data_IF_621400033064
#
_entry.id   IF_621400033064
#
_cell.length_a   1.000
_cell.length_b   1.000
_cell.length_c   1.000
_cell.angle_alpha   90.00
_cell.angle_beta   90.00
_cell.angle_gamma   90.00
#
_symmetry.space_group_name_H-M   'P 1'
#
loop_
_entity.id
_entity.type
_entity.pdbx_description
1 polymer ?
#
# COMPACT_ATOMS: atom_id res chain seq x y z
N UNK A 1 3.93 5.88 9.89
CA UNK A 1 4.37 5.49 8.65
C UNK A 1 2.43 4.88 7.89
N UNK A 2 2.57 5.23 6.82
CA UNK A 2 1.24 5.08 5.55
C UNK A 2 1.87 3.88 4.36
N UNK A 3 1.57 2.84 4.77
CA UNK A 3 1.87 1.91 3.31
C UNK A 3 0.59 1.60 2.06
N UNK A 4 0.26 2.72 1.24
CA UNK A 4 -0.45 2.56 -0.09
C UNK A 4 0.00 3.30 -1.65
N UNK A 5 -0.65 2.19 -2.39
CA UNK A 5 -1.64 1.69 -2.49
C UNK A 5 -1.41 -0.42 -1.92
N UNK A 6 -2.19 -1.12 -1.84
CA UNK A 6 -1.38 -2.32 -1.65
C UNK A 6 -0.60 -2.33 -3.38
N UNK A 7 0.23 -3.56 -3.24
CA UNK A 7 0.34 -3.91 -4.33
C UNK A 7 -0.45 -5.03 -5.48
N UNK A 8 -1.47 -5.88 -4.31
CA UNK A 8 -2.51 -6.26 -4.99
C UNK A 8 -3.75 -6.54 -4.37
N UNK A 9 -4.69 -6.18 -4.94
CA UNK A 9 -5.98 -5.88 -5.07
C UNK A 9 -7.04 -6.37 -5.51
N UNK A 10 -7.70 -7.26 -4.66
CA UNK A 10 -8.44 -8.10 -6.26
C UNK A 10 -9.66 -8.55 -5.03
N UNK A 11 -10.68 -9.29 -5.53
CA UNK A 11 -11.91 -9.67 -5.15
C UNK A 11 -12.11 -11.19 -6.27
N UNK A 12 -12.44 -12.31 -5.48
CA UNK A 12 -12.74 -13.53 -6.37
C UNK A 12 -14.20 -13.64 -5.88
N UNK A 13 -14.93 -14.34 -7.14
CA UNK A 13 -16.49 -14.64 -6.94
C UNK A 13 -16.51 -16.23 -7.21
N UNK A 14 -17.58 -16.31 -6.68
CA UNK A 14 -17.86 -18.09 -6.63
C UNK A 14 -18.21 -18.51 -8.01
N UNK A 15 -18.60 -17.71 -9.18
CA UNK A 15 -20.00 -17.86 -9.93
C UNK A 15 -19.84 -19.31 -10.60
N UNK A 16 -21.67 -19.78 -10.51
CA UNK A 16 -21.74 -20.81 -11.08
C UNK A 16 -21.80 -21.45 -12.39
N UNK A 17 -22.31 -22.12 -13.37
CA UNK A 17 -21.32 -23.27 -14.30
C UNK A 17 -20.15 -22.75 -15.31
N UNK A 18 -20.47 -21.46 -15.78
CA UNK A 18 -19.47 -20.70 -16.68
C UNK A 18 -18.42 -19.60 -16.02
N UNK A 19 -16.99 -20.55 -15.94
CA UNK A 19 -16.22 -20.06 -15.55
C UNK A 19 -15.87 -18.50 -14.35
N UNK A 20 -14.67 -18.87 -13.40
CA UNK A 20 -15.20 -18.08 -12.22
C UNK A 20 -14.10 -16.97 -12.99
N UNK A 21 -14.93 -16.24 -12.76
CA UNK A 21 -14.78 -14.60 -12.92
C UNK A 21 -13.11 -13.74 -11.29
N UNK A 22 -12.65 -13.08 -11.66
CA UNK A 22 -11.88 -12.58 -11.14
C UNK A 22 -11.72 -11.13 -11.68
N UNK A 23 -11.77 -10.09 -10.58
CA UNK A 23 -11.99 -8.95 -10.89
C UNK A 23 -10.54 -8.29 -10.52
N UNK A 24 -9.84 -7.48 -11.37
CA UNK A 24 -8.52 -7.04 -11.58
C UNK A 24 -9.04 -5.41 -12.08
N UNK A 25 -8.45 -4.26 -11.58
CA UNK A 25 -8.80 -3.37 -12.29
C UNK A 25 -10.30 -2.66 -11.80
N UNK A 26 -10.87 -3.57 -10.67
CA UNK A 26 -12.02 -3.07 -10.79
C UNK A 26 -12.24 -1.55 -9.53
N UNK A 27 -13.03 -0.89 -9.53
CA UNK A 27 -12.78 0.39 -8.47
C UNK A 27 -13.58 -0.52 -7.31
N UNK A 28 -14.19 -0.99 -7.31
CA UNK A 28 -14.61 -1.98 -6.10
C UNK A 28 -14.05 -2.69 -5.34
N UNK A 29 -13.88 -3.58 -4.00
CA UNK A 29 -13.01 -4.71 -3.59
C UNK A 29 -14.11 -5.41 -2.43
N UNK A 30 -15.37 -6.21 -3.56
CA UNK A 30 -16.28 -7.02 -2.88
C UNK A 30 -15.91 -7.96 -1.86
N UNK A 31 -17.21 -7.67 -0.66
CA UNK A 31 -17.33 -8.80 0.33
C UNK A 31 -18.53 -9.19 0.30
N UNK A 32 -19.07 -10.79 1.08
CA UNK A 32 -20.27 -11.10 1.09
C UNK A 32 -21.46 -11.61 0.17
N UNK A 33 -22.21 -11.47 0.12
CA UNK A 33 -22.98 -12.47 -1.23
C UNK A 33 -24.42 -11.28 -1.46
N UNK A 34 -24.50 -11.40 -3.45
CA UNK A 34 -25.38 -11.19 -3.94
C UNK A 34 -25.78 -11.95 -4.70
N UNK A 35 -26.46 -12.12 -5.29
CA UNK A 35 -27.71 -12.93 -6.40
C UNK A 35 -27.04 -14.45 -6.48
N UNK A 36 -26.94 -15.08 -5.35
CA UNK A 36 -25.99 -16.30 -5.41
C UNK A 36 -25.05 -16.17 -6.16
N UNK A 37 -23.98 -15.48 -5.81
CA UNK A 37 -22.80 -15.20 -5.70
C UNK A 37 -22.07 -14.99 -4.55
N UNK A 38 -20.91 -15.58 -3.99
CA UNK A 38 -20.19 -15.47 -3.11
C UNK A 38 -18.63 -14.60 -3.52
N UNK A 39 -18.12 -13.44 -2.18
CA UNK A 39 -17.57 -12.50 -2.93
C UNK A 39 -16.48 -12.40 -1.69
N UNK A 40 -15.36 -12.82 -2.00
CA UNK A 40 -14.01 -12.42 -0.78
C UNK A 40 -12.81 -11.53 -1.33
N UNK A 41 -12.28 -10.85 -0.87
CA UNK A 41 -11.19 -9.69 -0.88
C UNK A 41 -9.94 -10.19 -0.78
N UNK A 42 -8.84 -10.23 -1.58
CA UNK A 42 -7.45 -10.49 -1.03
C UNK A 42 -6.65 -8.98 -1.43
N UNK A 43 -5.93 -8.41 -0.68
CA UNK A 43 -4.85 -7.80 -0.42
C UNK A 43 -3.19 -7.80 0.02
N UNK A 44 -2.17 -7.64 -0.57
CA UNK A 44 -1.43 -7.42 -0.39
C UNK A 44 -0.58 -6.06 -0.28
N UNK A 45 0.34 -5.87 1.27
CA UNK A 45 0.72 -4.42 1.02
C UNK A 45 2.04 -4.73 1.13
N UNK A 46 2.83 -3.93 0.24
CA UNK A 46 4.53 -3.95 0.48
C UNK A 46 5.05 -3.32 1.30
N UNK A 47 5.64 -4.14 2.50
CA UNK A 47 6.31 -3.40 4.02
C UNK A 47 8.01 -3.28 3.54
N UNK A 48 8.77 -3.74 2.44
CA UNK A 48 9.87 -3.54 2.00
C UNK A 48 10.24 -2.11 2.38
N UNK A 49 9.45 -0.73 1.86
CA UNK A 49 9.60 0.39 3.09
C UNK A 49 9.51 0.76 3.99
N UNK A 50 9.76 0.04 4.69
CA UNK A 50 9.55 0.08 6.17
C UNK A 50 11.51 0.09 6.24
N UNK A 51 12.15 1.09 7.57
CA UNK A 51 13.28 0.99 7.69
C UNK A 51 13.18 0.02 8.54
N UNK A 52 14.87 -0.41 8.68
CA UNK A 52 15.07 -1.83 9.42
C UNK A 52 15.33 -1.50 10.90
N UNK A 53 15.28 -2.28 11.75
CA UNK A 53 15.20 -2.37 13.13
C UNK A 53 14.09 -1.83 13.78
N UNK A 54 12.88 -1.13 13.02
CA UNK A 54 11.57 -0.59 13.59
C UNK A 54 10.50 -1.62 14.80
N UNK A 55 11.26 -1.15 15.93
CA UNK A 55 9.65 -1.92 16.88
C UNK A 55 8.48 -1.42 16.67
N UNK A 56 7.22 -2.31 15.93
CA UNK A 56 6.55 -1.98 15.49
C UNK A 56 5.58 -2.42 16.89
N UNK A 57 4.64 -1.16 17.20
CA UNK A 57 3.58 -1.08 18.29
C UNK A 57 2.19 -1.29 18.02
N UNK A 58 1.77 -0.77 17.05
CA UNK A 58 0.35 -1.13 16.17
C UNK A 58 0.56 -0.92 14.79
N UNK A 59 -0.62 -1.82 14.08
CA UNK A 59 -0.46 -1.82 12.71
C UNK A 59 -2.20 -2.05 12.24
N UNK A 60 -2.79 -0.85 11.61
CA UNK A 60 -4.23 -1.33 11.22
C UNK A 60 -4.12 -0.93 9.48
N UNK A 61 -4.93 -1.97 9.21
CA UNK A 61 -5.41 -1.62 7.78
C UNK A 61 -6.49 -1.23 7.78
N UNK A 62 -7.06 -0.22 7.06
CA UNK A 62 -8.04 0.77 6.97
C UNK A 62 -8.05 0.49 5.61
N UNK A 63 -10.16 0.25 5.27
CA UNK A 63 -10.90 0.24 3.96
C UNK A 63 -11.99 0.95 3.57
N UNK A 64 -12.09 1.52 2.97
CA UNK A 64 -13.10 2.55 2.67
C UNK A 64 -13.99 1.87 2.10
N UNK A 65 -15.32 2.33 2.86
CA UNK A 65 -16.71 1.87 2.02
C UNK A 65 -16.81 2.52 0.77
N UNK A 66 -17.51 1.52 0.13
CA UNK A 66 -18.16 2.58 -1.16
C UNK A 66 -19.44 1.84 -1.25
N UNK A 67 -19.94 0.87 -0.87
CA UNK A 67 -21.28 0.10 -1.27
C UNK A 67 -21.01 -0.57 0.28
N UNK A 68 -22.34 -0.72 1.00
CA UNK A 68 -23.00 -1.30 2.10
C UNK A 68 -24.32 -1.79 1.95
N UNK A 69 -24.60 -3.00 1.73
CA UNK A 69 -25.76 -3.60 1.58
C UNK A 69 -26.01 -4.76 2.90
N UNK A 70 -25.41 -4.94 3.82
CA UNK A 70 -25.08 -5.94 4.89
C UNK A 70 -25.70 -5.60 5.91
N UNK A 71 -26.87 -6.52 6.71
CA UNK A 71 -26.65 -6.44 7.97
C UNK A 71 -25.74 -5.63 8.88
N UNK A 72 -26.40 -4.78 10.21
CA UNK A 72 -25.80 -3.74 10.80
C UNK A 72 -24.57 -4.37 11.82
N UNK A 73 -25.07 -6.20 11.65
CA UNK A 73 -24.64 -7.05 12.44
C UNK A 73 -23.91 -7.97 12.28
N UNK A 74 -23.59 -7.84 10.94
CA UNK A 74 -22.54 -9.06 9.94
C UNK A 74 -21.14 -8.67 10.57
N UNK A 75 -20.69 -9.92 10.65
CA UNK A 75 -18.84 -9.73 10.89
C UNK A 75 -18.47 -10.05 9.79
N UNK A 76 -17.27 -9.26 9.66
CA UNK A 76 -16.34 -8.93 9.31
C UNK A 76 -14.88 -10.27 9.19
N UNK A 77 -14.24 -10.67 8.97
CA UNK A 77 -13.42 -11.62 9.08
C UNK A 77 -11.91 -11.14 8.11
N UNK A 78 -10.71 -11.12 8.76
CA UNK A 78 -10.02 -10.99 7.84
C UNK A 78 -8.78 -12.40 8.31
N UNK A 79 -8.74 -12.94 8.05
CA UNK A 79 -7.68 -14.01 7.14
C UNK A 79 -6.15 -13.90 6.78
N UNK A 80 -5.26 -14.32 7.47
CA UNK A 80 -3.81 -14.91 6.90
C UNK A 80 -3.74 -15.66 5.59
N UNK A 81 -3.51 -15.37 4.80
CA UNK A 81 -3.18 -15.85 3.50
C UNK A 81 -1.64 -16.62 3.59
N UNK A 82 -1.61 -18.00 3.73
CA UNK A 82 -0.17 -18.76 4.08
C UNK A 82 0.46 -19.25 2.87
N UNK A 83 -0.14 -19.42 1.96
CA UNK A 83 0.48 -19.72 -0.16
C UNK A 83 0.39 -19.13 -0.62
N UNK A 84 1.90 -19.23 -1.39
CA UNK A 84 2.27 -17.88 -2.53
C UNK A 84 1.05 -18.45 -3.56
N UNK A 85 0.34 -17.46 -3.89
CA UNK A 85 -0.39 -17.76 -5.39
C UNK A 85 -0.06 -16.72 -6.11
N UNK A 86 -0.92 -16.66 -7.49
CA UNK A 86 -0.24 -15.54 -8.97
C UNK A 86 -1.61 -14.95 -8.27
N UNK A 87 -1.88 -13.95 -8.45
CA UNK A 87 -2.78 -13.06 -8.38
C UNK A 87 -3.74 -12.80 -9.69
N UNK A 88 -3.11 -13.32 -11.03
CA UNK A 88 -3.67 -13.15 -12.57
C UNK A 88 -4.47 -14.56 -12.54
N UNK A 89 -3.99 -15.52 -11.47
CA UNK A 89 -4.52 -17.24 -11.60
C UNK A 89 -5.87 -17.61 -10.86
N UNK A 90 -5.61 -16.86 -9.61
CA UNK A 90 -7.00 -17.14 -8.85
C UNK A 90 -7.94 -17.18 -9.22
N UNK A 91 -8.80 -17.80 -8.65
CA UNK A 91 -10.44 -18.01 -8.78
C UNK A 91 -11.14 -18.71 -7.66
N UNK A 92 -12.39 -18.78 -7.51
CA UNK A 92 -12.93 -19.03 -6.38
C UNK A 92 -12.95 -20.90 -6.23
N UNK A 93 -12.32 -21.80 -6.99
CA UNK A 93 -12.19 -22.94 -6.69
C UNK A 93 -10.44 -22.76 -6.69
N UNK A 94 -9.58 -22.06 -7.14
CA UNK A 94 -8.48 -21.85 -7.00
C UNK A 94 -7.72 -20.61 -5.96
N UNK A 95 -8.48 -20.32 -5.07
CA UNK A 95 -8.16 -19.73 -4.05
C UNK A 95 -6.72 -20.22 -2.70
N UNK A 96 -6.38 -19.03 -2.62
CA UNK A 96 -4.76 -19.35 -1.73
C UNK A 96 -5.26 -20.08 -0.45
N UNK A 97 -4.43 -21.23 0.32
CA UNK A 97 -4.31 -21.20 1.49
C UNK A 97 -4.62 -20.27 2.56
N UNK A 98 -5.21 -20.63 3.36
CA UNK A 98 -5.60 -19.29 4.66
C UNK A 98 -5.44 -19.82 5.68
N UNK A 99 -5.12 -19.44 6.84
CA UNK A 99 -5.05 -19.53 8.51
C UNK A 99 -6.36 -20.03 8.99
N UNK A 100 -6.28 -21.46 9.67
CA UNK A 100 -7.24 -21.55 10.34
C UNK A 100 -8.47 -20.47 11.11
N UNK A 101 -7.57 -19.39 11.80
CA UNK A 101 -8.01 -18.58 12.30
C UNK A 101 -8.24 -16.93 11.87
N UNK A 102 -8.66 -16.68 12.05
CA UNK A 102 -8.82 -14.68 11.63
C UNK A 102 -7.89 -14.17 12.78
N UNK A 103 -7.19 -13.44 11.84
CA UNK A 103 -6.38 -12.44 12.06
C UNK A 103 -7.28 -11.46 12.95
N UNK A 104 -8.49 -11.11 13.07
CA UNK A 104 -9.03 -9.90 13.45
C UNK A 104 -10.52 -10.55 13.27
N UNK A 105 -11.58 -9.99 13.62
CA UNK A 105 -12.95 -10.07 13.46
C UNK A 105 -13.88 -8.84 13.96
N UNK A 106 -14.47 -7.92 13.17
CA UNK A 106 -15.28 -6.95 13.60
C UNK A 106 -16.59 -7.13 12.86
N UNK A 107 -17.41 -6.45 13.84
CA UNK A 107 -19.07 -6.19 13.06
C UNK A 107 -19.24 -4.72 12.40
N UNK A 108 -19.54 -4.96 11.03
CA UNK A 108 -19.34 -4.41 10.16
C UNK A 108 -20.52 -3.06 10.50
N UNK A 109 -19.94 -1.92 11.24
CA UNK A 109 -20.51 -0.60 11.88
C UNK A 109 -20.45 0.85 10.19
N UNK A 110 -20.66 0.71 9.59
CA UNK A 110 -20.80 1.89 8.49
C UNK A 110 -21.73 1.90 7.29
N UNK A 111 -21.38 3.35 6.71
CA UNK A 111 -22.30 3.58 5.81
C UNK A 111 -20.82 4.03 4.47
N UNK A 112 -21.58 4.32 3.13
CA UNK A 112 -20.55 4.41 2.10
C UNK A 112 -19.66 6.15 2.38
N UNK A 113 -19.05 6.02 2.09
CA UNK A 113 -17.83 7.16 2.79
C UNK A 113 -16.78 7.08 3.94
N UNK A 114 -16.95 5.50 4.97
CA UNK A 114 -16.54 5.62 6.32
C UNK A 114 -15.56 4.64 6.62
N UNK A 115 -14.56 4.72 7.04
CA UNK A 115 -13.62 4.00 6.91
C UNK A 115 -13.62 2.77 8.19
N UNK A 116 -13.31 1.77 7.50
CA UNK A 116 -13.11 0.63 8.08
C UNK A 116 -11.78 0.06 9.06
N UNK A 117 -11.73 -0.23 10.24
CA UNK A 117 -10.62 -0.74 10.31
C UNK A 117 -10.12 -2.05 10.93
N UNK A 118 -9.23 -2.67 10.81
CA UNK A 118 -8.67 -4.15 11.06
C UNK A 118 -7.03 -3.98 11.90
N UNK A 119 -7.40 -4.97 12.73
CA UNK A 119 -5.67 -4.94 13.73
C UNK A 119 -4.98 -5.53 13.41
N UNK A 120 -4.03 -5.93 12.53
CA UNK A 120 -2.84 -6.52 11.78
C UNK A 120 -1.12 -6.73 12.66
N UNK A 121 -1.18 -6.23 13.84
CA UNK A 121 -0.69 -5.90 14.59
C UNK A 121 0.43 -6.99 14.55
N UNK A 122 0.27 -8.54 15.12
CA UNK A 122 0.81 -9.08 15.71
C UNK A 122 1.09 -10.34 14.24
N UNK A 123 0.52 -9.82 12.76
CA UNK A 123 0.89 -10.62 11.79
C UNK A 123 1.19 -9.63 11.48
N UNK A 124 1.88 -8.36 10.98
CA UNK A 124 2.53 -7.22 10.40
C UNK A 124 3.68 -7.36 10.91
N UNK A 125 3.99 -7.77 12.29
CA UNK A 125 5.50 -8.05 12.86
C UNK A 125 6.28 -8.82 12.62
N UNK A 126 5.47 -9.98 12.31
CA UNK A 126 5.86 -11.34 11.72
C UNK A 126 6.52 -10.98 9.95
N UNK A 127 5.56 -10.45 9.39
CA UNK A 127 5.90 -10.31 8.25
C UNK A 127 7.16 -9.43 8.28
N UNK A 128 7.36 -8.02 8.59
CA UNK A 128 8.10 -7.16 9.06
C UNK A 128 9.93 -8.08 9.56
N UNK A 129 9.64 -8.70 10.47
CA UNK A 129 10.67 -9.59 10.73
C UNK A 129 11.07 -10.53 10.03
N UNK A 130 10.19 -10.97 8.97
CA UNK A 130 10.30 -11.95 8.39
C UNK A 130 10.48 -14.03 8.71
N UNK A 131 9.87 -13.67 10.32
CA UNK A 131 9.39 -14.95 10.89
C UNK A 131 8.21 -15.52 9.86
N UNK A 132 7.28 -14.70 9.31
CA UNK A 132 6.06 -15.09 8.41
C UNK A 132 6.18 -14.59 6.70
N UNK A 133 6.20 -15.13 6.00
CA UNK A 133 6.10 -14.86 4.87
C UNK A 133 4.67 -14.01 4.31
N UNK A 134 4.90 -12.76 3.75
CA UNK A 134 3.65 -11.70 3.45
C UNK A 134 3.12 -12.38 2.31
N UNK A 135 2.23 -13.21 2.37
CA UNK A 135 1.28 -13.57 1.15
C UNK A 135 0.08 -12.75 1.28
N UNK A 136 -0.76 -11.66 1.97
CA UNK A 136 -1.33 -10.85 2.21
C UNK A 136 -2.40 -11.48 3.20
N UNK A 137 -4.19 -10.80 3.27
CA UNK A 137 -4.61 -10.87 3.39
C UNK A 137 -5.94 -11.61 2.29
N UNK A 138 -6.87 -12.23 3.04
CA UNK A 138 -8.22 -12.76 2.76
C UNK A 138 -9.42 -12.33 3.56
N UNK A 139 -9.91 -11.43 3.18
CA UNK A 139 -10.90 -10.80 3.78
C UNK A 139 -12.13 -11.27 3.18
N UNK A 140 -13.84 -11.43 4.37
CA UNK A 140 -14.71 -12.08 4.03
C UNK A 140 -15.77 -12.30 5.21
N UNK A 141 -16.64 -12.26 4.77
CA UNK A 141 -17.95 -12.04 6.12
C UNK A 141 -17.85 -13.61 6.48
N UNK A 142 -18.42 -13.91 7.62
CA UNK A 142 -18.31 -14.85 8.79
C UNK A 142 -19.43 -15.38 8.06
N UNK A 143 -20.64 -15.11 7.79
CA UNK A 143 -21.47 -15.92 7.16
C UNK A 143 -21.55 -15.43 5.83
N UNK A 144 -21.45 -16.33 4.65
CA UNK A 144 -21.38 -16.17 3.56
C UNK A 144 -22.61 -16.19 3.24
N UNK A 145 -23.71 -17.44 3.71
CA UNK A 145 -24.70 -17.45 3.26
C UNK A 145 -25.85 -16.51 3.43
N UNK A 146 -25.63 -15.81 4.60
CA UNK A 146 -26.16 -14.30 4.65
C UNK A 146 -26.30 -13.04 3.65
N UNK A 147 -27.49 -12.49 3.21
CA UNK A 147 -27.74 -12.12 1.77
C UNK A 147 -26.98 -10.51 2.07
N UNK A 148 -26.62 -9.97 1.12
CA UNK A 148 -25.98 -8.42 1.00
C UNK A 148 -24.82 -8.85 0.52
N UNK A 149 -24.15 -7.74 0.56
CA UNK A 149 -22.73 -6.98 0.27
C UNK A 149 -21.69 -5.99 0.37
N UNK A 150 -20.40 -5.64 0.82
CA UNK A 150 -19.90 -4.75 0.90
C UNK A 150 -19.22 -4.35 -0.08
N UNK A 151 -18.76 -3.40 -0.41
CA UNK A 151 -17.51 -2.91 -1.47
C UNK A 151 -17.06 -1.84 -0.67
N UNK A 152 -15.54 -2.11 -1.00
CA UNK A 152 -14.69 -1.32 -0.56
C UNK A 152 -13.87 -0.71 -1.81
N UNK A 153 -13.57 0.76 -1.17
CA UNK A 153 -12.23 1.37 -2.33
C UNK A 153 -11.15 0.46 -2.85
N UNK A 154 -11.23 0.05 -4.04
CA UNK A 154 -9.66 -0.06 -4.77
C UNK A 154 -8.89 0.49 -4.98
N UNK A 155 -7.68 0.29 -4.97
CA UNK A 155 -6.04 1.34 -5.84
C UNK A 155 -7.14 1.94 -7.26
N UNK A 156 -7.98 1.15 -7.46
CA UNK A 156 -8.32 2.50 -8.81
C UNK A 156 -9.57 3.02 -9.22
N UNK A 157 -9.79 3.19 -7.69
CA UNK A 157 -10.91 4.22 -7.16
C UNK A 157 -10.22 5.93 -7.08
N UNK A 158 -11.21 6.91 -8.20
CA UNK A 158 -10.41 7.74 -8.84
C UNK A 158 -9.96 8.46 -7.38
N UNK A 159 -10.71 8.37 -6.30
CA UNK A 159 -9.79 9.10 -5.32
C UNK A 159 -8.86 8.36 -4.03
N UNK A 160 -7.72 8.83 -4.44
CA UNK A 160 -6.69 8.58 -3.61
C UNK A 160 -6.60 8.15 -2.27
N UNK A 161 -7.73 9.24 -1.90
CA UNK A 161 -7.79 9.26 -0.29
C UNK A 161 -8.41 7.69 0.29
N UNK A 162 -9.31 7.64 -0.71
CA UNK A 162 -10.55 5.95 0.07
C UNK A 162 -9.32 5.02 -0.31
N UNK A 163 -8.12 5.16 -1.09
CA UNK A 163 -7.69 3.93 -1.46
C UNK A 163 -7.68 3.12 -0.14
N UNK A 164 -7.14 1.28 0.01
CA UNK A 164 -6.69 0.88 1.22
C UNK A 164 -5.57 1.22 0.97
N UNK A 165 -5.19 1.17 2.66
CA UNK A 165 -3.46 1.56 3.64
C UNK A 165 -3.45 0.78 4.47
N UNK A 166 -1.82 0.54 4.35
CA UNK A 166 -1.99 0.04 6.08
C UNK A 166 -0.98 1.07 6.87
N UNK A 167 -1.55 1.00 7.91
CA UNK A 167 -0.73 2.32 8.66
C UNK A 167 0.13 1.86 10.06
N UNK A 168 1.23 2.17 10.12
CA UNK A 168 1.77 1.06 11.10
C UNK A 168 2.59 2.55 11.89
N UNK A 169 2.30 1.80 13.09
CA UNK A 169 2.79 2.50 14.64
C UNK A 169 4.09 1.84 14.89
N UNK A 170 4.96 2.52 15.25
CA UNK A 170 6.10 1.74 15.43
C UNK A 170 7.02 2.63 16.89
N UNK A 171 7.91 2.17 17.91
CA UNK A 171 8.49 3.03 18.94
C UNK A 171 9.79 3.47 18.53
N UNK A 172 10.48 4.40 18.88
CA UNK A 172 12.03 4.55 19.07
C UNK A 172 12.29 3.06 18.94
N UNK A 173 13.75 3.01 18.27
CA UNK A 173 14.36 1.78 18.64
C UNK A 173 15.80 2.14 19.72
N UNK A 174 15.21 1.30 21.10
CA UNK A 174 15.91 1.80 21.84
C UNK A 174 17.16 0.76 22.38
N UNK A 175 17.22 -0.31 21.19
CA UNK A 175 18.27 -1.38 21.19
C UNK A 175 19.79 -0.99 20.66
N UNK A 176 20.70 -1.25 21.58
CA UNK A 176 22.07 -0.52 20.96
C UNK A 176 22.43 -1.90 20.16
N UNK A 177 23.21 -0.85 19.15
CA UNK A 177 23.65 -1.98 17.82
C UNK A 177 22.42 -2.68 16.71
N UNK A 178 21.55 -2.30 17.08
CA UNK A 178 19.89 -2.00 15.76
C UNK A 178 19.95 -0.79 14.97
N UNK A 179 20.61 0.26 14.83
CA UNK A 179 20.72 1.50 14.19
C UNK A 179 19.55 1.51 13.37
N UNK A 180 18.11 2.40 13.43
CA UNK A 180 17.84 2.13 12.31
C UNK A 180 18.23 2.85 11.03
N UNK A 181 18.18 1.95 9.69
CA UNK A 181 18.55 2.86 8.50
C UNK A 181 17.55 3.04 7.51
N UNK A 182 17.44 4.12 6.72
CA UNK A 182 16.67 4.03 5.92
C UNK A 182 17.76 3.50 4.68
N UNK A 183 17.29 2.75 4.08
CA UNK A 183 18.23 1.98 2.49
C UNK A 183 16.92 1.85 1.31
N UNK A 184 16.58 2.51 0.48
CA UNK A 184 15.42 1.98 -0.06
C UNK A 184 15.79 2.55 -1.87
N UNK A 185 15.00 1.68 -2.38
CA UNK A 185 15.74 2.09 -3.88
C UNK A 185 14.27 1.37 -4.71
N UNK A 186 14.11 2.55 -5.51
CA UNK A 186 12.15 2.40 -6.28
C UNK A 186 12.96 2.85 -7.58
N UNK A 187 12.54 1.64 -9.01
CA UNK A 187 12.61 1.89 -10.28
C UNK A 187 11.42 2.71 -10.84
N UNK A 188 11.43 3.61 -11.74
CA UNK A 188 10.56 4.50 -12.34
C UNK A 188 10.28 4.64 -14.07
N UNK A 189 9.42 4.68 -14.64
CA UNK A 189 9.02 5.19 -16.20
C UNK A 189 8.93 6.54 -16.03
N UNK A 190 9.47 7.89 -15.73
CA UNK A 190 8.98 8.86 -16.01
C UNK A 190 8.06 9.71 -17.28
N UNK A 191 7.11 9.73 -16.89
CA UNK A 191 6.40 10.14 -18.48
C UNK A 191 6.72 12.27 -18.34
N UNK A 192 5.41 12.66 -19.03
CA UNK A 192 5.62 14.27 -19.32
C UNK A 192 4.27 14.43 -18.16
N UNK A 193 4.05 13.24 -17.47
CA UNK A 193 3.13 13.73 -15.91
C UNK A 193 3.51 13.69 -14.36
N UNK A 194 3.58 13.96 -13.61
CA UNK A 194 4.25 14.06 -12.51
C UNK A 194 4.18 12.75 -11.90
N UNK A 195 5.03 12.05 -12.08
CA UNK A 195 5.29 10.37 -11.25
C UNK A 195 5.97 10.93 -9.71
N UNK A 196 5.49 9.84 -8.80
CA UNK A 196 5.80 10.48 -7.18
C UNK A 196 7.40 8.93 -6.73
N UNK A 197 7.60 9.12 -5.92
CA UNK A 197 8.15 8.38 -5.35
C UNK A 197 7.66 7.50 -4.03
N UNK A 198 7.67 6.40 -3.20
CA UNK A 198 6.75 6.47 -2.19
C UNK A 198 7.36 7.17 -1.20
N UNK A 199 5.71 7.44 -0.28
CA UNK A 199 5.78 8.44 0.90
C UNK A 199 6.67 7.81 2.08
N UNK A 200 7.72 8.25 2.56
CA UNK A 200 8.28 7.76 3.69
C UNK A 200 8.56 8.51 4.97
N UNK A 201 8.11 7.92 5.86
CA UNK A 201 8.69 8.48 7.39
C UNK A 201 10.04 8.67 7.39
N UNK A 202 10.42 9.75 7.75
CA UNK A 202 11.55 10.55 7.56
C UNK A 202 12.18 11.16 8.72
N UNK A 203 11.11 11.34 9.56
CA UNK A 203 11.70 11.87 10.90
C UNK A 203 12.50 11.94 11.59
N UNK A 204 12.94 10.84 11.76
CA UNK A 204 14.13 10.42 12.92
C UNK A 204 14.97 10.29 11.77
N UNK A 205 15.60 10.42 10.58
CA UNK A 205 16.87 10.54 9.76
C UNK A 205 17.44 11.56 9.35
N UNK A 206 18.36 11.55 9.66
CA UNK A 206 19.49 12.34 8.43
C UNK A 206 19.67 11.67 7.32
N UNK A 207 19.07 12.29 5.64
CA UNK A 207 18.34 11.33 4.55
C UNK A 207 18.45 12.03 3.73
N UNK A 208 19.15 11.43 2.41
CA UNK A 208 19.27 11.71 0.99
C UNK A 208 18.13 11.32 0.27
N UNK A 209 17.79 11.77 -0.64
CA UNK A 209 17.36 11.29 -2.12
C UNK A 209 18.42 11.70 -3.22
N UNK A 210 18.85 10.35 -3.58
CA UNK A 210 19.49 10.80 -4.81
C UNK A 210 18.77 9.79 -6.23
N UNK A 211 18.63 11.02 -7.20
CA UNK A 211 17.76 10.55 -8.59
C UNK A 211 19.29 10.44 -9.51
N UNK A 212 18.40 8.98 -10.23
CA UNK A 212 19.77 8.53 -11.59
C UNK A 212 18.68 8.72 -12.71
N UNK A 213 18.92 9.18 -13.52
CA UNK A 213 18.22 9.45 -15.07
C UNK A 213 19.14 8.81 -15.74
N UNK A 214 18.66 7.32 -16.24
CA UNK A 214 18.98 6.59 -17.22
C UNK A 214 18.81 6.81 -18.59
N UNK A 215 17.64 7.89 -18.93
CA UNK A 215 17.34 7.91 -19.88
C UNK A 215 17.89 9.01 -21.04
N UNK A 216 16.93 9.02 -22.56
CA UNK A 216 17.87 10.47 -23.02
C UNK A 216 17.20 11.42 -22.91
N UNK A 217 16.27 11.96 -22.26
CA UNK A 217 15.86 12.93 -22.05
C UNK A 217 15.77 13.75 -20.75
N UNK A 218 15.76 15.08 -20.23
CA UNK A 218 16.18 15.86 -19.36
C UNK A 218 14.54 15.40 -18.53
N UNK A 219 14.98 15.23 -17.08
CA UNK A 219 14.17 15.32 -16.03
C UNK A 219 13.84 16.23 -14.94
N UNK A 220 12.37 17.15 -14.96
CA UNK A 220 12.77 17.90 -13.39
C UNK A 220 12.26 16.70 -12.26
N UNK A 221 12.94 17.27 -11.20
CA UNK A 221 12.53 16.09 -9.74
C UNK A 221 12.49 17.50 -9.15
N UNK A 222 11.89 17.09 -8.13
CA UNK A 222 11.49 18.29 -6.32
C UNK A 222 11.51 17.20 -5.60
N UNK A 223 12.07 17.72 -4.46
CA UNK A 223 11.73 16.60 -3.51
C UNK A 223 10.50 17.86 -2.72
N UNK A 224 9.68 16.72 -1.89
CA UNK A 224 8.11 17.31 -1.40
C UNK A 224 8.44 16.27 0.04
N UNK A 225 8.13 17.68 1.12
CA UNK A 225 7.99 17.38 2.67
C UNK A 225 6.61 17.58 2.70
N UNK A 226 5.95 16.91 3.93
CA UNK A 226 4.61 16.43 4.61
C UNK A 226 4.81 16.45 5.81
N UNK A 227 3.78 17.38 6.66
CA UNK A 227 3.82 16.94 8.31
C UNK A 227 2.61 15.80 8.17
N UNK A 228 1.27 15.51 7.59
CA UNK A 228 0.89 14.11 7.59
C UNK A 228 0.14 13.31 6.61
N UNK A 229 1.57 13.68 5.65
CA UNK A 229 1.46 12.11 4.49
C UNK A 229 0.31 12.84 3.44
N UNK A 230 -0.65 13.93 3.93
CA UNK A 230 -1.66 14.09 2.69
C UNK A 230 -1.37 15.65 2.07
N UNK A 231 -0.35 16.58 2.82
CA UNK A 231 -0.51 18.29 1.97
C UNK A 231 1.07 17.50 2.26
N UNK A 232 1.33 18.27 1.08
CA UNK A 232 2.66 18.21 0.21
C UNK A 232 3.08 19.68 -0.15
N UNK A 233 4.32 20.18 0.20
CA UNK A 233 5.00 20.98 -0.20
C UNK A 233 6.57 20.77 -0.69
N UNK A 234 7.03 21.67 -1.99
CA UNK A 234 8.41 21.41 -2.36
C UNK A 234 9.13 22.35 -1.52
N UNK A 235 10.15 21.51 -0.93
CA UNK A 235 11.26 22.02 -0.28
C UNK A 235 11.78 22.98 -0.70
N UNK A 236 12.74 22.63 -2.12
CA UNK A 236 13.51 23.32 -3.01
C UNK A 236 12.85 23.74 -4.30
N UNK A 237 13.19 24.74 -5.03
CA UNK A 237 12.99 24.78 -6.29
C UNK A 237 13.07 23.62 -7.42
N UNK A 238 12.25 22.99 -8.38
CA UNK A 238 12.80 21.65 -9.08
C UNK A 238 14.34 21.49 -9.57
N UNK A 239 14.64 20.47 -9.47
CA UNK A 239 16.13 20.75 -10.49
C UNK A 239 15.58 19.74 -11.53
N UNK A 240 16.85 20.06 -13.05
CA UNK A 240 16.79 19.62 -13.71
C UNK A 240 17.74 18.73 -14.23
N UNK A 241 18.07 17.72 -14.23
CA UNK A 241 18.69 16.46 -14.26
C UNK A 241 19.20 16.34 -15.71
N UNK A 242 20.57 16.25 -16.20
CA UNK A 242 20.44 15.80 -17.73
C UNK A 242 19.91 14.47 -17.97
N UNK A 243 20.00 14.67 -19.53
CA UNK A 243 20.08 12.96 -19.44
C UNK A 243 21.63 12.29 -19.56
N UNK A 244 21.38 11.04 -19.03
CA UNK A 244 22.33 10.08 -17.98
C UNK A 244 23.35 10.75 -16.92
N UNK A 245 22.26 11.68 -16.19
CA UNK A 245 22.49 12.38 -14.79
C UNK A 245 22.15 11.58 -13.32
N UNK A 246 23.28 12.34 -12.53
CA UNK A 246 22.78 11.92 -11.47
C UNK A 246 22.44 13.45 -10.55
N UNK A 247 21.98 13.52 -9.86
CA UNK A 247 21.22 14.56 -8.71
C UNK A 247 20.98 14.14 -7.27
N UNK A 248 21.60 14.89 -6.73
CA UNK A 248 21.35 14.40 -4.99
C UNK A 248 20.66 15.55 -4.47
N UNK A 249 19.48 15.11 -3.90
CA UNK A 249 18.26 16.16 -2.80
C UNK A 249 18.34 15.73 -1.62
N UNK A 250 18.70 16.97 -0.97
CA UNK A 250 18.78 17.01 0.37
C UNK A 250 18.11 18.29 0.88
N UNK A 251 17.14 17.48 1.92
CA UNK A 251 16.02 18.31 3.03
C UNK A 251 16.97 19.35 3.36
N UNK A 252 16.36 20.36 3.38
CA UNK A 252 16.91 22.02 4.16
C UNK A 252 16.09 22.11 5.64
N UNK A 253 14.83 21.26 5.71
CA UNK A 253 14.41 21.24 7.21
C UNK A 253 13.45 19.89 7.51
N UNK A 254 13.66 19.54 8.39
CA UNK A 254 12.85 18.41 9.23
C UNK A 254 11.44 18.11 9.06
N UNK A 255 11.10 17.14 8.48
CA UNK A 255 9.68 17.11 8.28
C UNK A 255 9.49 15.60 8.80
N UNK A 256 7.79 15.45 8.89
CA UNK A 256 7.47 13.61 9.61
C UNK A 256 7.50 13.16 8.11
N UNK A 257 7.28 13.31 7.14
CA UNK A 257 7.11 12.90 5.86
C UNK A 257 8.04 13.43 4.56
N UNK A 258 8.53 12.54 3.47
CA UNK A 258 9.16 12.70 2.25
C UNK A 258 9.04 12.14 1.28
N UNK A 259 8.78 12.89 -0.02
CA UNK A 259 8.69 12.10 -1.51
C UNK A 259 9.39 12.64 -2.38
N UNK A 260 9.94 12.10 -3.43
CA UNK A 260 10.73 12.93 -4.14
C UNK A 260 9.07 13.09 -5.71
N UNK A 261 8.87 14.34 -6.07
CA UNK A 261 8.25 14.17 -7.37
C UNK A 261 9.48 14.31 -8.96
N UNK A 262 9.01 14.12 -9.67
CA UNK A 262 9.66 14.07 -10.98
C UNK A 262 8.71 13.39 -12.43
N UNK A 263 9.03 14.79 -13.41
CA UNK A 263 8.46 14.40 -14.83
C UNK A 263 9.59 14.33 -15.63
N UNK A 264 9.64 13.70 -16.93
CA UNK A 264 10.12 13.98 -18.28
C UNK A 264 9.70 15.74 -18.67
N UNK A 265 10.51 16.69 -19.00
CA UNK A 265 10.20 17.82 -19.68
C UNK A 265 9.79 17.69 -21.48
N UNK A 266 9.92 16.53 -22.10
CA UNK A 266 9.64 16.30 -23.45
C UNK A 266 8.38 15.84 -23.45
N UNK A 267 7.56 15.78 -24.37
CA UNK A 267 6.11 14.97 -24.20
C UNK A 267 6.38 13.82 -25.35
N UNK A 268 5.44 13.21 -24.90
CA UNK A 268 5.00 11.59 -25.47
C UNK A 268 6.62 11.06 -25.34
N UNK A 269 7.50 10.94 -24.58
CA UNK A 269 8.81 10.40 -24.24
C UNK A 269 8.78 9.93 -22.86
N UNK A 270 9.88 9.19 -22.42
CA UNK A 270 9.51 8.66 -21.36
C UNK A 270 11.22 8.45 -20.86
N UNK A 271 11.47 8.69 -19.74
CA UNK A 271 12.80 8.17 -19.12
C UNK A 271 12.98 7.18 -17.74
N UNK A 272 13.85 6.44 -18.21
CA UNK A 272 13.75 5.39 -17.14
C UNK A 272 14.86 5.86 -15.50
N UNK A 273 14.12 6.06 -14.49
CA UNK A 273 14.72 6.86 -13.40
C UNK A 273 14.78 5.54 -12.10
N UNK A 274 16.24 6.23 -11.57
CA UNK A 274 16.02 5.31 -10.19
C UNK A 274 16.22 5.95 -9.40
N UNK A 275 15.36 5.88 -8.00
CA UNK A 275 15.63 6.55 -6.62
C UNK A 275 16.29 5.91 -5.36
N UNK A 276 17.31 6.51 -5.55
CA UNK A 276 18.25 5.85 -3.92
C UNK A 276 17.75 6.28 -2.65
N UNK A 277 17.09 6.43 -1.81
CA UNK A 277 16.89 6.91 -0.56
C UNK A 277 17.47 6.29 0.54
N UNK A 278 18.47 7.01 1.09
CA UNK A 278 19.25 6.77 1.91
C UNK A 278 19.25 7.61 3.32
N UNK A 279 19.61 7.02 4.77
CA UNK A 279 19.65 7.72 5.85
C UNK A 279 19.67 7.33 6.77
N UNK A 280 20.49 7.64 8.14
CA UNK A 280 20.95 6.97 8.80
C UNK A 280 20.24 7.88 10.26
N UNK A 281 20.41 7.39 11.32
CA UNK A 281 19.73 8.20 12.84
C UNK A 281 20.63 9.46 12.86
N UNK A 282 19.86 10.46 13.11
CA UNK A 282 20.29 11.61 13.22
C UNK A 282 20.79 12.00 14.81
#
# INVERSE_FOLDING_TARGET
>A
MYIKPPIVDTYIVSSGPTSPKRCYYDEQLLIGAHKGKYYRTLLIFDMSSLPQCLPIVNVQMKLYLSLCELAADTKIEVYQVISKYNPKKISWRRHPLIAECPVDVIELKGKPGMAVAFRLTSLAANWYSGAEANFGVLIRVSDETSGGRAGFCSREWDDARCWPVLEVHYAQPDKPGCEPTLDVREDFLATNEYTYSSALDVLIFNYTYELHNSGDFPVEASLQLSLNGHDWSDNVPPQIIPPNGIEVLMPDTITRYARLQFRTLEPEHTSPIQVYIQGRKG
#
